data_IF_845308959292
#
_entry.id   IF_845308959292
#
_cell.length_a   1.000
_cell.length_b   1.000
_cell.length_c   1.000
_cell.angle_alpha   90.00
_cell.angle_beta   90.00
_cell.angle_gamma   90.00
#
_symmetry.space_group_name_H-M   'P 1'
#
loop_
_entity.id
_entity.type
_entity.pdbx_description
1 polymer ?
#
# COMPACT_ATOMS: atom_id res chain seq x y z
N UNK A 1 -5.17 -7.59 -2.92
CA UNK A 1 -6.45 -8.05 -3.76
C UNK A 1 -7.60 -7.15 -4.07
N UNK A 2 -7.19 -6.66 -5.08
CA UNK A 2 -8.11 -5.12 -5.52
C UNK A 2 -8.53 -6.20 -6.82
N UNK A 3 -10.04 -6.66 -6.80
CA UNK A 3 -10.74 -7.34 -8.56
C UNK A 3 -10.86 -9.11 -8.02
N UNK A 4 -11.43 -9.40 -6.96
CA UNK A 4 -11.45 -10.23 -6.80
C UNK A 4 -13.57 -10.54 -6.73
N UNK A 5 -13.86 -8.99 -6.24
CA UNK A 5 -15.30 -8.65 -6.36
C UNK A 5 -15.80 -9.13 -7.23
N UNK A 6 -17.22 -9.90 -7.21
CA UNK A 6 -18.17 -9.40 -8.61
C UNK A 6 -18.84 -8.19 -8.87
N UNK A 7 -17.93 -7.43 -9.93
CA UNK A 7 -18.07 -5.92 -9.75
C UNK A 7 -17.97 -5.26 -11.20
N UNK A 8 -18.42 -6.54 -12.55
CA UNK A 8 -18.80 -6.26 -13.82
C UNK A 8 -17.61 -5.66 -14.42
N UNK A 9 -16.35 -5.68 -13.84
CA UNK A 9 -15.24 -5.16 -14.63
C UNK A 9 -14.04 -6.16 -15.52
N UNK A 10 -14.32 -6.14 -16.76
CA UNK A 10 -13.28 -6.85 -17.29
C UNK A 10 -11.64 -6.66 -16.71
N UNK A 11 -10.61 -7.30 -17.43
CA UNK A 11 -9.15 -6.71 -17.42
C UNK A 11 -8.91 -5.98 -17.87
N UNK A 12 -8.23 -4.72 -17.15
CA UNK A 12 -8.14 -3.52 -17.55
C UNK A 12 -6.71 -3.10 -17.81
N UNK A 13 -5.99 -4.30 -18.19
CA UNK A 13 -4.47 -3.83 -18.97
C UNK A 13 -4.07 -4.87 -19.87
N UNK A 14 -3.30 -4.43 -20.45
CA UNK A 14 -2.98 -6.06 -21.87
C UNK A 14 -1.86 -6.67 -21.22
N UNK A 15 -0.71 -6.47 -20.56
CA UNK A 15 0.02 -6.66 -19.58
C UNK A 15 0.24 -6.47 -17.80
N UNK A 16 0.66 -8.03 -17.63
CA UNK A 16 0.81 -7.79 -15.61
C UNK A 16 1.96 -8.61 -15.78
N UNK A 17 2.94 -7.98 -15.35
CA UNK A 17 4.01 -8.50 -14.51
C UNK A 17 4.48 -8.32 -13.23
N UNK A 18 5.00 -9.49 -12.38
CA UNK A 18 5.09 -9.51 -11.33
C UNK A 18 6.40 -10.07 -10.63
N UNK A 19 7.40 -9.01 -10.20
CA UNK A 19 8.35 -9.03 -9.73
C UNK A 19 8.57 -9.41 -8.41
N UNK A 20 7.57 -10.19 -7.78
CA UNK A 20 7.61 -10.93 -6.08
C UNK A 20 7.60 -11.91 -6.47
N UNK A 21 7.86 -13.15 -5.34
CA UNK A 21 7.17 -14.73 -5.63
C UNK A 21 9.00 -15.01 -5.93
N UNK A 22 8.70 -16.71 -5.69
CA UNK A 22 9.95 -17.38 -6.54
C UNK A 22 10.15 -17.17 -7.85
N UNK A 23 8.79 -17.21 -8.48
CA UNK A 23 8.56 -17.04 -10.26
C UNK A 23 8.54 -15.70 -10.34
N UNK A 24 8.90 -14.79 -10.67
CA UNK A 24 8.24 -13.64 -11.21
C UNK A 24 8.00 -13.82 -12.72
N UNK A 25 7.02 -13.19 -12.89
CA UNK A 25 6.36 -12.85 -14.47
C UNK A 25 7.41 -11.30 -14.97
N UNK A 26 8.13 -11.43 -15.84
CA UNK A 26 8.85 -10.78 -16.34
C UNK A 26 8.82 -10.19 -18.13
N UNK A 27 9.08 -9.31 -18.51
CA UNK A 27 9.08 -9.08 -19.51
C UNK A 27 9.76 -10.41 -20.81
N UNK A 28 9.47 -10.88 -21.41
CA UNK A 28 10.27 -11.65 -22.27
C UNK A 28 11.65 -11.25 -23.18
N UNK A 29 12.82 -10.68 -22.45
CA UNK A 29 13.63 -10.45 -23.58
C UNK A 29 13.41 -11.53 -24.77
N UNK A 30 13.48 -11.74 -26.21
CA UNK A 30 13.82 -12.38 -27.21
C UNK A 30 15.20 -11.84 -27.18
N UNK A 31 15.99 -12.34 -26.28
CA UNK A 31 17.75 -12.62 -26.38
C UNK A 31 18.14 -14.04 -26.34
N UNK A 32 18.32 -13.46 -28.45
CA UNK A 32 18.57 -14.88 -28.92
C UNK A 32 20.50 -15.20 -28.53
N UNK A 33 20.30 -16.15 -27.31
CA UNK A 33 21.81 -16.35 -26.51
C UNK A 33 21.75 -17.93 -26.34
N UNK A 34 23.23 -18.32 -26.22
CA UNK A 34 23.68 -19.28 -26.13
C UNK A 34 22.92 -20.39 -25.11
N UNK A 35 21.86 -19.99 -24.23
CA UNK A 35 21.53 -20.37 -22.91
C UNK A 35 19.98 -20.59 -23.35
N UNK A 36 19.37 -20.52 -23.88
CA UNK A 36 17.84 -21.10 -24.49
C UNK A 36 17.67 -22.23 -24.09
N UNK A 37 18.64 -23.27 -24.70
CA UNK A 37 17.99 -24.76 -24.03
C UNK A 37 17.84 -24.96 -22.56
N UNK A 38 18.98 -24.19 -22.05
CA UNK A 38 18.78 -24.18 -20.70
C UNK A 38 17.89 -23.87 -19.79
N UNK A 39 17.90 -22.38 -20.20
CA UNK A 39 16.13 -21.63 -19.51
C UNK A 39 14.84 -22.26 -19.83
N UNK A 40 15.00 -23.35 -21.01
CA UNK A 40 13.93 -23.93 -21.31
C UNK A 40 13.51 -25.64 -20.14
N UNK A 41 14.43 -25.81 -19.79
CA UNK A 41 15.07 -27.02 -18.69
C UNK A 41 14.11 -26.38 -17.32
N UNK A 42 15.09 -24.95 -17.16
CA UNK A 42 14.90 -24.19 -15.91
C UNK A 42 13.04 -23.66 -15.82
N UNK A 43 12.58 -23.48 -17.37
CA UNK A 43 10.98 -22.96 -16.93
C UNK A 43 10.11 -24.17 -16.92
N UNK A 44 10.46 -25.55 -17.33
CA UNK A 44 10.00 -26.44 -16.79
C UNK A 44 9.87 -27.31 -15.36
N UNK A 45 11.48 -26.77 -14.82
CA UNK A 45 11.54 -26.90 -13.45
C UNK A 45 11.23 -25.76 -12.48
N UNK A 46 10.61 -24.72 -12.71
CA UNK A 46 10.12 -23.01 -12.24
C UNK A 46 8.46 -23.64 -12.60
N UNK A 47 8.07 -24.36 -13.21
CA UNK A 47 6.85 -25.14 -13.30
C UNK A 47 6.42 -25.86 -12.12
N UNK A 48 7.49 -27.13 -11.45
CA UNK A 48 7.56 -27.50 -10.94
C UNK A 48 7.67 -26.67 -9.75
N UNK A 49 8.72 -25.89 -9.37
CA UNK A 49 8.85 -24.82 -8.08
C UNK A 49 7.28 -24.16 -8.22
N UNK A 50 6.68 -23.82 -8.74
CA UNK A 50 5.49 -23.07 -8.99
C UNK A 50 4.29 -23.85 -8.68
N UNK A 51 3.98 -25.26 -9.08
CA UNK A 51 3.34 -26.51 -8.00
C UNK A 51 3.81 -26.37 -6.80
N UNK A 52 5.00 -26.47 -6.21
CA UNK A 52 5.06 -26.63 -4.74
C UNK A 52 5.09 -25.37 -3.87
N UNK A 53 5.25 -24.05 -5.04
CA UNK A 53 4.82 -22.95 -3.94
C UNK A 53 3.82 -22.20 -4.09
N UNK A 54 2.79 -22.70 -4.97
CA UNK A 54 1.65 -22.31 -5.04
C UNK A 54 0.97 -22.69 -3.85
N UNK A 55 0.90 -23.69 -3.21
CA UNK A 55 0.44 -24.20 -1.85
C UNK A 55 0.83 -23.23 -0.99
N UNK A 56 2.11 -22.60 -0.69
CA UNK A 56 2.74 -21.61 -0.10
C UNK A 56 2.05 -20.20 -0.11
N UNK A 57 2.08 -19.49 -1.18
CA UNK A 57 1.62 -18.16 -1.39
C UNK A 57 -0.03 -18.40 -0.88
N UNK A 58 -0.98 -19.40 -1.22
CA UNK A 58 -2.33 -18.93 -1.12
C UNK A 58 -2.49 -19.55 0.12
N UNK A 59 -1.72 -20.46 1.21
CA UNK A 59 -2.15 -20.57 2.64
C UNK A 59 -1.67 -18.90 3.44
N UNK A 60 -1.11 -18.37 2.85
CA UNK A 60 -0.88 -17.16 3.76
C UNK A 60 -2.05 -16.63 4.06
N UNK A 61 -3.07 -17.01 3.58
CA UNK A 61 -4.24 -16.08 3.38
C UNK A 61 -5.26 -16.93 4.28
N UNK A 62 -5.08 -18.00 4.88
CA UNK A 62 -5.95 -18.83 6.21
C UNK A 62 -4.72 -19.40 7.64
N UNK A 63 -5.59 -18.35 8.48
CA UNK A 63 -5.09 -18.80 10.18
C UNK A 63 -5.05 -20.03 10.39
N UNK A 64 -3.88 -20.99 9.85
CA UNK A 64 -3.80 -22.31 9.85
C UNK A 64 -2.37 -22.73 10.48
N UNK A 65 -1.81 -23.73 11.23
CA UNK A 65 -0.97 -24.46 11.42
C UNK A 65 0.23 -23.97 10.76
N UNK A 66 0.38 -24.11 9.34
CA UNK A 66 0.84 -24.25 8.33
C UNK A 66 1.64 -22.13 8.27
N UNK A 67 0.95 -21.61 8.54
CA UNK A 67 0.51 -19.76 8.45
C UNK A 67 1.40 -19.78 9.72
N UNK A 68 1.19 -20.06 10.56
CA UNK A 68 1.98 -20.11 12.21
C UNK A 68 3.25 -20.90 12.03
N UNK A 69 3.74 -21.97 11.67
CA UNK A 69 5.18 -22.38 11.35
C UNK A 69 5.66 -21.72 10.51
N UNK A 70 5.27 -20.66 9.68
CA UNK A 70 5.97 -19.39 8.31
C UNK A 70 6.31 -19.27 9.16
N UNK A 71 5.89 -18.63 10.01
CA UNK A 71 5.82 -17.05 10.78
C UNK A 71 7.19 -17.03 11.85
N UNK A 72 7.68 -18.34 12.21
CA UNK A 72 8.64 -19.46 13.43
C UNK A 72 9.84 -18.17 12.80
N UNK A 73 10.52 -18.17 13.80
CA UNK A 73 12.58 -17.12 13.26
C UNK A 73 13.11 -17.89 12.42
N UNK A 74 13.18 -19.04 12.28
CA UNK A 74 13.81 -20.18 11.57
C UNK A 74 13.31 -20.09 10.21
N UNK A 75 11.80 -19.84 9.83
CA UNK A 75 11.56 -20.01 8.57
C UNK A 75 11.43 -18.37 7.72
N UNK A 76 11.20 -17.70 8.88
CA UNK A 76 11.01 -16.07 8.23
C UNK A 76 12.71 -16.10 7.16
N UNK A 77 13.73 -15.71 7.47
CA UNK A 77 14.71 -15.86 6.94
C UNK A 77 14.92 -16.29 5.26
N UNK A 78 14.52 -17.81 5.55
CA UNK A 78 14.23 -18.60 4.70
C UNK A 78 13.30 -18.26 3.29
N UNK A 79 12.00 -17.96 3.91
CA UNK A 79 10.81 -17.29 2.72
C UNK A 79 10.83 -15.98 2.18
N UNK A 80 11.50 -15.57 3.04
CA UNK A 80 11.69 -13.32 2.94
C UNK A 80 13.05 -13.58 1.74
N UNK A 81 13.66 -14.80 1.86
CA UNK A 81 14.96 -14.48 0.75
C UNK A 81 14.54 -14.71 -0.39
N UNK A 82 13.65 -16.80 -0.30
CA UNK A 82 13.18 -17.45 -1.09
C UNK A 82 12.03 -17.28 -1.78
N UNK A 83 11.12 -16.46 -1.56
CA UNK A 83 10.04 -16.00 -1.72
C UNK A 83 10.01 -14.86 -2.49
N UNK A 84 11.07 -13.72 -2.42
CA UNK A 84 11.66 -13.13 -2.68
C UNK A 84 10.28 -11.77 -2.67
N UNK A 85 10.02 -11.85 -1.60
CA UNK A 85 8.79 -10.81 -0.94
C UNK A 85 8.45 -9.38 -1.34
N UNK A 86 9.66 -8.47 -1.14
CA UNK A 86 9.92 -7.08 -1.59
C UNK A 86 10.16 -6.94 -3.28
N UNK A 87 10.44 -8.55 -3.89
CA UNK A 87 10.32 -8.49 -5.81
C UNK A 87 11.35 -7.83 -5.78
N UNK A 88 12.17 -8.21 -7.13
CA UNK A 88 13.19 -7.33 -7.75
C UNK A 88 13.07 -6.14 -8.10
N UNK A 89 12.67 -5.00 -7.34
CA UNK A 89 12.55 -3.63 -7.30
C UNK A 89 13.20 -2.52 -8.62
N UNK A 90 14.71 -2.99 -8.33
CA UNK A 90 15.47 -2.52 -9.29
C UNK A 90 15.36 -3.04 -11.05
N UNK A 91 14.62 -4.63 -10.90
CA UNK A 91 14.65 -4.87 -12.11
C UNK A 91 13.02 -4.03 -12.66
N UNK A 92 11.75 -3.95 -11.85
CA UNK A 92 11.11 -3.81 -12.60
C UNK A 92 10.79 -1.94 -12.69
N UNK A 93 11.81 -1.21 -11.88
CA UNK A 93 11.89 -0.06 -12.38
C UNK A 93 12.65 0.05 -13.73
N UNK A 94 13.85 -0.99 -13.80
CA UNK A 94 14.93 -1.06 -15.38
C UNK A 94 13.82 -1.51 -16.35
N UNK A 95 12.87 -2.21 -16.17
CA UNK A 95 12.12 -2.91 -17.42
C UNK A 95 10.73 -1.92 -17.34
N UNK A 96 10.81 -0.96 -16.27
CA UNK A 96 9.28 0.09 -16.81
C UNK A 96 10.34 1.37 -17.59
N UNK A 97 11.62 1.34 -16.91
CA UNK A 97 12.23 2.79 -17.77
C UNK A 97 12.75 2.33 -19.25
N UNK A 98 12.73 1.12 -19.23
CA UNK A 98 13.14 0.39 -21.23
C UNK A 98 11.86 0.75 -21.54
N UNK A 99 10.39 0.10 -21.17
CA UNK A 99 8.97 0.38 -21.89
C UNK A 99 8.78 1.77 -22.10
N UNK A 100 8.90 2.95 -21.08
CA UNK A 100 9.05 4.44 -21.14
C UNK A 100 9.51 4.80 -22.03
N UNK A 101 10.86 4.70 -22.38
CA UNK A 101 11.19 5.05 -23.65
C UNK A 101 11.08 4.63 -24.67
N UNK A 102 10.86 3.57 -25.18
CA UNK A 102 9.86 3.24 -26.26
C UNK A 102 8.79 3.57 -26.75
N UNK A 103 8.09 4.09 -25.64
CA UNK A 103 6.69 4.73 -25.52
C UNK A 103 6.21 5.94 -26.99
N UNK A 104 8.03 6.80 -27.09
CA UNK A 104 8.29 7.93 -28.31
C UNK A 104 7.89 7.00 -29.43
N UNK A 105 8.15 5.72 -29.82
CA UNK A 105 7.98 5.08 -31.22
C UNK A 105 6.91 4.66 -31.49
N UNK A 106 5.93 4.41 -30.50
CA UNK A 106 4.82 3.71 -30.07
C UNK A 106 3.42 4.83 -30.76
N UNK A 107 2.31 3.98 -31.05
CA UNK A 107 1.02 4.65 -31.16
C UNK A 107 0.21 4.64 -30.20
N UNK A 108 -0.46 5.26 -29.64
CA UNK A 108 -1.83 5.60 -28.79
C UNK A 108 -1.34 6.32 -27.55
N UNK A 109 -2.22 5.93 -26.75
CA UNK A 109 -2.00 6.44 -25.43
C UNK A 109 -1.82 5.06 -24.39
N UNK A 110 -1.16 4.70 -23.31
CA UNK A 110 -0.31 4.22 -22.76
C UNK A 110 -1.12 4.23 -21.04
N UNK A 111 -1.08 3.17 -20.17
CA UNK A 111 -0.99 3.86 -18.95
C UNK A 111 -0.14 2.46 -18.54
N UNK A 112 0.73 3.51 -17.47
CA UNK A 112 1.06 2.06 -16.54
C UNK A 112 1.50 2.67 -15.16
N UNK A 113 0.92 1.62 -14.71
CA UNK A 113 1.26 1.22 -13.09
C UNK A 113 2.66 0.89 -12.37
N UNK A 114 3.56 1.03 -11.74
CA UNK A 114 4.31 0.47 -11.14
C UNK A 114 4.02 0.73 -9.60
N UNK A 115 4.26 -0.35 -9.41
CA UNK A 115 4.06 -0.87 -7.91
C UNK A 115 5.20 -1.44 -7.36
N UNK A 116 5.75 -0.63 -5.74
CA UNK A 116 6.99 -0.99 -5.38
C UNK A 116 6.99 -1.12 -3.86
N UNK A 117 8.18 -2.10 -3.48
CA UNK A 117 7.91 -2.52 -2.45
C UNK A 117 8.88 -2.71 -1.24
N UNK A 118 10.09 -1.76 -1.73
CA UNK A 118 11.40 -1.36 -1.24
C UNK A 118 11.31 -1.64 0.33
N UNK A 119 10.05 -0.08 0.33
CA UNK A 119 10.15 0.13 2.13
C UNK A 119 8.98 -0.24 2.60
N UNK A 120 9.00 -1.61 2.23
CA UNK A 120 7.84 -2.63 3.28
C UNK A 120 9.12 -3.70 3.96
N UNK A 121 8.54 -4.44 5.21
CA UNK A 121 9.02 -4.95 5.48
C UNK A 121 9.68 -6.23 5.00
N UNK A 122 10.95 -6.86 5.07
CA UNK A 122 11.85 -6.73 6.09
C UNK A 122 12.77 -5.80 5.98
N UNK A 123 13.34 -4.48 7.05
CA UNK A 123 14.30 -3.32 6.46
C UNK A 123 15.76 -4.18 6.50
N UNK A 124 16.16 -4.57 4.94
CA UNK A 124 17.39 -4.61 4.70
C UNK A 124 17.98 -3.83 3.88
N UNK A 125 18.21 -3.11 4.00
CA UNK A 125 18.66 -2.00 2.82
C UNK A 125 20.19 -2.08 2.28
N UNK A 126 21.01 -1.96 1.61
CA UNK A 126 22.41 -1.92 0.84
C UNK A 126 23.07 -1.19 1.94
N UNK A 127 24.23 -1.80 1.75
CA UNK A 127 25.30 -1.54 2.89
C UNK A 127 25.54 -0.27 3.14
N UNK A 128 25.81 0.66 1.88
CA UNK A 128 26.03 2.09 1.68
C UNK A 128 25.11 2.85 1.59
N UNK A 129 23.39 2.54 2.16
CA UNK A 129 22.57 3.56 2.68
C UNK A 129 22.78 2.97 4.02
N UNK A 130 22.91 1.85 4.93
CA UNK A 130 23.16 1.52 5.85
C UNK A 130 24.18 2.65 6.95
N UNK A 131 25.37 2.09 6.18
CA UNK A 131 26.31 3.66 6.65
C UNK A 131 26.32 4.55 6.50
N UNK A 132 24.98 5.66 5.84
CA UNK A 132 25.20 6.53 5.28
C UNK A 132 23.73 7.34 6.47
N UNK A 133 22.62 6.47 6.41
CA UNK A 133 21.23 6.94 7.20
C UNK A 133 21.59 6.16 8.53
N UNK A 134 22.53 5.08 9.11
CA UNK A 134 22.44 4.29 10.20
C UNK A 134 23.70 4.28 10.45
N UNK A 135 24.77 5.44 10.77
CA UNK A 135 25.73 5.69 10.86
C UNK A 135 26.94 4.83 12.21
N UNK A 136 25.73 4.67 12.88
CA UNK A 136 26.37 3.52 14.71
C UNK A 136 26.16 2.51 14.06
N UNK A 137 25.53 1.63 13.60
CA UNK A 137 25.07 0.44 12.82
C UNK A 137 25.89 -0.47 13.24
N UNK A 138 27.30 -0.30 13.07
CA UNK A 138 28.00 -1.48 13.09
C UNK A 138 29.06 -1.12 14.26
N UNK A 139 29.02 0.04 14.93
CA UNK A 139 29.47 0.04 16.37
C UNK A 139 28.79 -0.14 16.76
N UNK A 140 27.22 -0.34 17.15
CA UNK A 140 26.58 -0.62 17.96
C UNK A 140 26.16 -2.58 17.98
N UNK A 141 26.39 -3.00 18.87
CA UNK A 141 26.09 -4.52 18.71
C UNK A 141 24.85 -4.42 18.94
N UNK A 142 24.07 -3.62 20.25
CA UNK A 142 22.77 -4.10 20.45
C UNK A 142 21.83 -3.55 19.18
N UNK A 143 22.17 -2.60 18.18
CA UNK A 143 21.25 -2.02 17.37
C UNK A 143 21.21 -3.16 16.03
N UNK A 144 22.70 -3.88 15.80
CA UNK A 144 22.64 -5.30 14.92
C UNK A 144 21.93 -6.38 15.49
N UNK A 145 21.85 -6.63 16.81
CA UNK A 145 21.01 -7.67 17.17
C UNK A 145 20.01 -7.44 17.42
N UNK A 146 19.44 -6.19 17.79
CA UNK A 146 17.93 -5.71 17.12
C UNK A 146 17.17 -6.29 15.61
N UNK A 147 17.56 -5.55 14.81
CA UNK A 147 17.44 -5.72 13.67
C UNK A 147 17.43 -6.99 13.05
N UNK A 148 18.82 -7.58 13.42
CA UNK A 148 18.25 -9.21 13.00
C UNK A 148 17.42 -9.99 13.83
N UNK A 149 16.84 -9.50 14.78
CA UNK A 149 16.13 -10.03 15.53
C UNK A 149 14.68 -9.86 15.25
N UNK A 150 14.56 -8.58 14.69
CA UNK A 150 13.28 -7.95 14.66
C UNK A 150 12.89 -8.53 12.76
N UNK A 151 13.81 -8.44 12.02
CA UNK A 151 13.67 -9.26 10.77
C UNK A 151 13.35 -10.58 10.53
N UNK A 152 13.55 -11.01 12.09
CA UNK A 152 13.68 -12.90 11.98
C UNK A 152 11.97 -12.77 12.66
N UNK A 153 11.10 -11.94 13.32
CA UNK A 153 10.30 -12.17 14.02
C UNK A 153 8.89 -11.66 13.55
N UNK A 154 8.39 -12.31 11.92
CA UNK A 154 7.35 -12.06 11.87
C UNK A 154 5.99 -11.70 12.10
N UNK A 155 5.97 -12.72 13.35
CA UNK A 155 4.76 -12.16 14.30
C UNK A 155 4.32 -10.44 14.79
N UNK A 156 5.63 -9.82 15.07
CA UNK A 156 5.78 -8.76 15.54
C UNK A 156 5.55 -7.77 14.59
N UNK A 157 5.72 -8.10 13.31
CA UNK A 157 4.59 -7.00 12.12
C UNK A 157 3.48 -7.03 11.61
N UNK A 158 2.84 -7.89 12.76
CA UNK A 158 1.53 -8.63 12.75
C UNK A 158 0.42 -8.03 13.76
N UNK A 159 0.94 -8.00 15.00
CA UNK A 159 -0.10 -7.66 16.16
C UNK A 159 0.89 -6.16 16.78
N UNK A 160 0.04 -5.90 17.68
CA UNK A 160 0.76 -4.40 18.09
C UNK A 160 1.83 -4.74 19.03
N UNK A 161 2.26 -3.89 19.40
CA UNK A 161 3.70 -3.85 20.29
C UNK A 161 3.29 -5.14 21.51
N UNK A 162 3.89 -6.12 21.93
CA UNK A 162 4.51 -6.23 23.43
C UNK A 162 4.47 -5.84 24.31
N UNK A 163 5.74 -5.13 24.19
CA UNK A 163 6.58 -3.85 24.73
C UNK A 163 6.78 -2.42 23.93
N UNK A 164 6.48 -1.36 24.31
CA UNK A 164 7.16 -0.46 23.74
C UNK A 164 9.07 -0.61 23.50
N UNK A 165 9.74 -0.21 22.03
CA UNK A 165 10.50 -0.21 21.51
C UNK A 165 11.93 0.51 22.82
N UNK A 166 12.82 0.35 22.89
CA UNK A 166 13.90 1.23 23.94
C UNK A 166 14.40 2.21 22.54
N UNK A 167 14.51 3.20 23.53
CA UNK A 167 15.08 4.85 22.23
C UNK A 167 15.85 4.30 20.87
N UNK A 168 17.01 2.84 21.48
CA UNK A 168 17.78 2.24 20.78
C UNK A 168 17.50 1.93 19.28
N UNK A 169 16.17 0.81 19.77
CA UNK A 169 15.91 0.37 18.92
C UNK A 169 14.55 0.95 18.19
N UNK A 170 13.70 1.77 18.41
CA UNK A 170 12.88 3.32 17.37
C UNK A 170 13.92 3.64 16.95
N UNK A 171 15.21 4.44 17.09
CA UNK A 171 15.68 5.22 16.65
C UNK A 171 16.48 4.27 15.39
N UNK A 172 17.02 2.73 15.46
CA UNK A 172 17.53 1.71 14.61
C UNK A 172 16.28 1.41 13.39
N UNK A 173 15.10 1.53 13.99
CA UNK A 173 14.38 0.79 12.73
C UNK A 173 13.73 2.32 11.91
N UNK A 174 13.59 3.43 12.45
CA UNK A 174 13.18 4.54 11.94
C UNK A 174 14.58 4.83 10.98
N UNK A 175 15.62 5.06 10.98
CA UNK A 175 16.90 5.03 10.35
C UNK A 175 17.59 3.95 9.27
N UNK A 176 16.98 2.71 9.95
CA UNK A 176 16.45 1.76 8.99
C UNK A 176 15.44 1.93 8.03
N UNK A 177 14.88 2.60 8.06
CA UNK A 177 13.05 2.82 7.42
C UNK A 177 13.96 3.60 5.99
N UNK A 178 14.58 4.98 6.96
CA UNK A 178 14.92 6.10 6.29
C UNK A 178 16.33 5.63 4.67
N UNK A 179 17.01 5.09 5.30
CA UNK A 179 17.85 3.99 4.61
C UNK A 179 17.24 3.32 3.48
N UNK A 180 16.10 2.59 4.02
CA UNK A 180 15.20 1.77 2.26
C UNK A 180 14.76 2.95 1.69
N UNK A 181 13.97 4.15 2.21
CA UNK A 181 13.27 5.11 1.29
C UNK A 181 14.72 5.67 0.25
N UNK A 182 16.04 5.86 0.78
CA UNK A 182 16.76 6.72 0.15
C UNK A 182 17.06 6.00 -1.44
N UNK A 183 17.32 4.32 -0.37
CA UNK A 183 17.32 3.55 -1.33
C UNK A 183 17.06 3.26 -2.67
N UNK A 184 15.25 3.46 -2.02
CA UNK A 184 14.17 3.35 -3.30
C UNK A 184 14.40 4.95 -4.39
N UNK A 185 15.09 5.59 -3.93
CA UNK A 185 14.73 6.85 -4.63
C UNK A 185 16.40 6.95 -5.46
N UNK A 186 17.06 6.51 -5.05
CA UNK A 186 18.09 6.18 -5.69
C UNK A 186 17.72 5.28 -6.88
N UNK A 187 17.41 4.09 -6.85
CA UNK A 187 16.61 3.52 -7.82
C UNK A 187 15.73 4.44 -8.83
N UNK A 188 15.07 5.03 -8.28
CA UNK A 188 14.31 5.64 -9.03
C UNK A 188 14.80 6.67 -10.12
N UNK A 189 15.84 7.63 -9.36
CA UNK A 189 16.34 8.39 -10.10
C UNK A 189 16.70 8.06 -11.76
N UNK A 190 17.00 7.23 -12.28
CA UNK A 190 16.89 6.75 -13.78
C UNK A 190 15.64 6.91 -14.92
N UNK A 191 14.76 6.39 -13.83
CA UNK A 191 13.53 6.33 -14.12
C UNK A 191 13.01 8.53 -14.73
N UNK A 192 13.07 8.55 -13.25
CA UNK A 192 12.82 10.19 -13.10
C UNK A 192 13.35 10.67 -14.30
N UNK A 193 14.60 10.49 -14.52
CA UNK A 193 15.06 11.73 -15.53
C UNK A 193 14.76 11.28 -16.91
N UNK A 194 14.21 10.01 -17.09
CA UNK A 194 13.37 9.94 -18.56
C UNK A 194 12.31 10.58 -18.55
N UNK A 195 11.16 10.15 -17.49
CA UNK A 195 10.60 11.31 -17.60
C UNK A 195 10.45 12.86 -17.65
N UNK A 196 11.71 13.24 -17.48
CA UNK A 196 11.93 14.02 -17.46
C UNK A 196 12.25 14.38 -18.91
N UNK A 197 12.92 14.01 -19.68
CA UNK A 197 13.12 13.95 -21.11
C UNK A 197 11.58 15.06 -21.41
N UNK A 198 12.44 15.85 -22.85
CA UNK A 198 11.30 17.11 -23.07
C UNK A 198 9.92 16.17 -23.80
N UNK A 199 9.96 14.96 -24.60
CA UNK A 199 8.97 14.50 -25.09
C UNK A 199 7.90 14.17 -23.49
N UNK A 200 8.33 13.04 -22.63
CA UNK A 200 7.58 12.60 -21.58
C UNK A 200 7.28 14.35 -20.64
N UNK A 201 7.82 15.36 -20.12
CA UNK A 201 7.33 16.11 -19.85
C UNK A 201 5.99 16.98 -20.62
N UNK A 202 5.86 16.64 -22.03
CA UNK A 202 5.44 17.63 -22.07
C UNK A 202 3.92 16.81 -22.87
N UNK A 203 4.00 15.03 -22.98
CA UNK A 203 2.65 14.36 -23.58
C UNK A 203 2.51 13.35 -21.93
N UNK A 204 3.37 13.20 -20.68
CA UNK A 204 2.83 12.05 -19.91
C UNK A 204 2.19 13.01 -18.42
N UNK A 205 1.41 12.35 -17.87
CA UNK A 205 1.09 12.65 -16.73
C UNK A 205 1.45 11.59 -16.20
N UNK A 206 2.46 12.16 -15.00
CA UNK A 206 3.09 11.40 -13.93
C UNK A 206 2.54 11.58 -12.27
N UNK A 207 1.96 10.51 -11.68
CA UNK A 207 1.17 10.16 -10.44
C UNK A 207 2.46 9.49 -9.40
N UNK A 208 2.92 10.30 -8.35
CA UNK A 208 3.55 9.32 -7.52
C UNK A 208 2.70 9.47 -6.15
N UNK A 209 2.24 8.19 -5.60
CA UNK A 209 1.62 8.42 -4.19
C UNK A 209 1.80 6.66 -3.81
N UNK A 210 1.79 6.97 -2.20
CA UNK A 210 1.45 5.65 -1.47
C UNK A 210 0.59 5.02 -1.28
N UNK A 211 0.27 3.96 -1.37
CA UNK A 211 -0.84 3.51 -1.02
C UNK A 211 -1.41 3.97 0.61
N UNK A 212 -0.56 3.41 1.41
CA UNK A 212 -0.15 4.04 2.80
C UNK A 212 1.06 4.19 3.51
N UNK A 213 1.04 4.64 4.58
CA UNK A 213 2.72 4.75 5.37
C UNK A 213 2.66 3.44 6.66
N UNK A 214 3.40 3.79 7.30
CA UNK A 214 3.95 2.77 8.08
C UNK A 214 4.04 3.41 9.77
N UNK A 215 3.43 2.36 10.22
CA UNK A 215 4.19 2.66 11.65
C UNK A 215 5.36 1.31 12.15
N UNK A 216 5.77 2.35 12.91
CA UNK A 216 7.56 1.94 13.36
C UNK A 216 7.72 1.78 14.99
N UNK A 217 6.39 2.21 15.93
CA UNK A 217 6.16 1.77 16.98
C UNK A 217 4.99 2.74 17.69
N UNK A 218 4.99 3.47 16.87
CA UNK A 218 3.98 5.15 17.28
C UNK A 218 2.60 4.48 17.59
N UNK A 219 1.71 5.17 18.63
CA UNK A 219 0.47 4.37 19.51
C UNK A 219 0.87 3.50 19.92
N UNK A 220 1.98 2.19 20.14
CA UNK A 220 2.16 0.58 20.31
C UNK A 220 1.58 -0.12 19.25
N UNK A 221 1.58 0.62 17.56
CA UNK A 221 1.46 -0.28 16.85
C UNK A 221 2.60 -0.15 15.83
N UNK A 222 2.99 -1.51 14.62
CA UNK A 222 4.31 -2.17 14.05
C UNK A 222 3.20 -1.90 12.90
N UNK A 223 3.41 -1.38 11.57
CA UNK A 223 3.07 -1.96 10.26
C UNK A 223 1.71 -1.01 9.97
N UNK A 224 1.11 -1.99 9.12
CA UNK A 224 -0.26 -0.88 8.85
C UNK A 224 -1.35 -1.65 8.89
N UNK A 225 -1.92 -2.46 10.26
CA UNK A 225 -2.66 -3.76 9.95
C UNK A 225 -4.18 -2.87 10.40
N UNK A 226 -3.81 -1.94 11.98
CA UNK A 226 -4.20 -1.75 12.77
C UNK A 226 -4.44 -0.20 12.87
N UNK A 227 -3.98 1.03 12.35
CA UNK A 227 -4.11 2.31 12.74
C UNK A 227 -5.03 3.28 11.80
N UNK A 228 -5.34 4.37 11.80
CA UNK A 228 -5.64 5.25 11.53
C UNK A 228 -5.05 6.59 11.35
N UNK A 229 -3.90 6.33 12.14
CA UNK A 229 -3.27 7.91 12.22
C UNK A 229 -2.35 8.46 11.44
N UNK A 230 -1.85 9.61 11.55
CA UNK A 230 -1.12 10.14 10.34
C UNK A 230 0.22 9.35 9.74
N UNK A 231 1.01 8.96 10.48
CA UNK A 231 1.94 8.11 10.00
C UNK A 231 1.21 6.97 8.81
N UNK A 232 0.26 6.21 8.71
CA UNK A 232 -0.03 5.76 7.90
C UNK A 232 -1.65 6.07 6.79
N UNK A 233 -1.74 7.43 6.89
CA UNK A 233 -3.39 8.13 6.12
C UNK A 233 -2.62 9.29 5.40
N UNK A 234 -1.80 9.74 5.93
CA UNK A 234 -0.62 10.61 5.51
C UNK A 234 -0.05 10.40 4.35
N UNK A 235 -0.29 10.27 3.56
CA UNK A 235 0.58 9.52 2.02
C UNK A 235 1.42 10.87 1.32
N UNK A 236 2.26 10.40 0.75
CA UNK A 236 2.86 11.55 -0.33
C UNK A 236 1.74 11.46 -1.55
N UNK A 237 1.41 12.60 -1.99
CA UNK A 237 0.58 12.71 -3.16
C UNK A 237 1.43 13.51 -4.27
N UNK A 238 1.94 13.35 -5.51
CA UNK A 238 2.41 14.33 -6.27
C UNK A 238 2.64 13.99 -7.66
N UNK A 239 1.69 14.82 -8.24
CA UNK A 239 1.28 14.96 -9.41
C UNK A 239 1.50 15.95 -10.44
N UNK A 240 1.97 15.65 -11.90
CA UNK A 240 2.77 16.93 -13.07
C UNK A 240 2.21 16.28 -14.27
N UNK A 241 1.10 17.44 -13.91
CA UNK A 241 -0.05 17.10 -15.31
C UNK A 241 0.21 18.14 -16.78
N UNK A 242 0.40 17.78 -18.02
CA UNK A 242 0.72 18.32 -19.22
C UNK A 242 -0.16 19.41 -19.33
N UNK A 243 0.31 20.65 -19.53
CA UNK A 243 -0.48 21.60 -19.75
C UNK A 243 -0.74 22.47 -18.45
N UNK A 244 -0.43 21.97 -17.21
CA UNK A 244 -0.80 22.82 -15.81
C UNK A 244 0.62 23.27 -15.85
N UNK A 245 0.26 24.70 -15.91
CA UNK A 245 2.12 25.38 -16.13
C UNK A 245 2.20 26.35 -14.79
N UNK A 246 1.29 25.80 -13.59
CA UNK A 246 1.86 26.65 -12.73
C UNK A 246 1.78 25.61 -11.54
N UNK A 247 3.22 25.53 -10.45
CA UNK A 247 3.13 24.49 -9.37
C UNK A 247 2.05 25.16 -8.97
N UNK A 248 1.36 23.94 -8.05
CA UNK A 248 0.09 24.53 -6.77
C UNK A 248 0.49 23.41 -5.62
N UNK A 249 0.37 23.79 -4.63
CA UNK A 249 0.20 22.75 -3.30
C UNK A 249 -1.19 23.04 -3.47
N UNK A 250 -2.06 21.52 -2.66
CA UNK A 250 -3.08 21.78 -2.05
C UNK A 250 -2.76 21.44 -0.92
N UNK A 251 -4.12 22.36 0.14
CA UNK A 251 -3.56 22.34 1.57
C UNK A 251 -4.72 21.93 2.24
N UNK A 252 -5.86 21.52 1.65
CA UNK A 252 -6.54 20.70 2.12
C UNK A 252 -6.46 19.60 2.34
N UNK A 253 -7.21 19.08 3.03
CA UNK A 253 -7.23 17.04 3.08
C UNK A 253 -7.74 16.54 1.95
N UNK A 254 -7.45 15.96 1.56
CA UNK A 254 -7.76 14.91 0.03
C UNK A 254 -7.81 13.30 0.28
N UNK A 255 -8.76 12.85 0.09
CA UNK A 255 -8.65 11.38 -0.48
C UNK A 255 -8.11 11.03 -1.51
N UNK A 256 -7.01 9.91 -1.28
CA UNK A 256 -6.34 9.06 -2.60
C UNK A 256 -7.49 8.63 -3.53
N UNK A 257 -8.60 8.56 -3.02
CA UNK A 257 -9.74 8.15 -4.30
C UNK A 257 -10.06 9.28 -5.13
N UNK A 258 -9.73 10.49 -5.06
CA UNK A 258 -10.04 11.45 -5.79
C UNK A 258 -8.83 11.46 -6.86
N UNK A 259 -7.93 10.83 -6.99
CA UNK A 259 -7.23 10.62 -8.27
C UNK A 259 -7.58 10.15 -9.18
N UNK A 260 -8.34 9.16 -9.26
CA UNK A 260 -9.20 8.46 -10.01
C UNK A 260 -10.20 9.22 -10.97
N UNK A 261 -10.93 10.55 -9.56
CA UNK A 261 -11.75 11.37 -10.33
C UNK A 261 -10.67 12.57 -11.55
N UNK A 262 -9.90 12.73 -10.86
CA UNK A 262 -8.60 14.03 -11.49
C UNK A 262 -7.98 13.24 -12.43
N UNK A 263 -7.67 11.91 -12.82
CA UNK A 263 -7.26 11.11 -13.98
C UNK A 263 -8.59 11.72 -15.18
N UNK A 264 -9.57 11.32 -14.85
CA UNK A 264 -10.54 11.07 -15.72
C UNK A 264 -11.27 12.44 -16.16
N UNK A 265 -11.25 13.58 -15.17
CA UNK A 265 -11.48 15.14 -15.47
C UNK A 265 -10.67 15.56 -16.43
N UNK A 266 -8.97 15.02 -15.81
CA UNK A 266 -7.88 15.23 -17.28
C UNK A 266 -8.47 14.88 -18.96
N UNK A 267 -8.91 13.24 -19.07
CA UNK A 267 -9.40 13.21 -20.30
C UNK A 267 -10.64 13.86 -20.84
N UNK A 268 -11.52 14.74 -19.45
CA UNK A 268 -12.93 15.02 -20.20
C UNK A 268 -14.01 14.49 -20.00
N UNK A 269 -13.91 13.26 -18.94
CA UNK A 269 -15.24 12.86 -18.64
C UNK A 269 -15.46 14.13 -17.85
N UNK A 270 -16.86 13.99 -17.79
CA UNK A 270 -17.62 15.25 -17.18
C UNK A 270 -19.24 14.03 -15.55
N UNK A 271 -19.22 12.84 -16.45
CA UNK A 271 -19.50 11.98 -15.17
C UNK A 271 -19.61 10.58 -15.87
N UNK A 272 -19.55 9.48 -14.91
CA UNK A 272 -19.15 8.05 -14.76
C UNK A 272 -20.16 7.62 -14.52
N UNK A 273 -20.89 6.75 -15.25
CA UNK A 273 -21.86 5.30 -15.32
C UNK A 273 -20.99 4.45 -14.23
N UNK A 274 -21.46 3.75 -13.25
CA UNK A 274 -20.52 2.63 -12.24
C UNK A 274 -21.77 1.96 -12.02
N UNK A 275 -21.69 0.55 -12.64
CA UNK A 275 -22.59 -0.75 -12.34
C UNK A 275 -23.13 -1.00 -11.16
N UNK A 276 -22.31 -0.55 -10.17
CA UNK A 276 -22.70 -0.50 -8.31
C UNK A 276 -23.07 0.94 -7.64
N UNK A 277 -23.00 2.19 -8.74
CA UNK A 277 -23.57 3.89 -8.16
C UNK A 277 -24.31 4.26 -8.72
N UNK A 278 -24.68 5.25 -7.87
CA UNK A 278 -24.72 6.12 -8.68
C UNK A 278 -24.12 7.15 -10.20
N UNK A 279 -25.11 7.58 -10.90
CA UNK A 279 -24.13 8.73 -11.67
C UNK A 279 -22.84 9.54 -10.61
N UNK A 280 -21.49 9.14 -11.06
CA UNK A 280 -20.87 9.98 -10.14
C UNK A 280 -20.35 10.82 -10.96
N UNK A 281 -20.39 12.39 -10.68
CA UNK A 281 -19.90 13.76 -11.07
C UNK A 281 -18.39 13.83 -10.96
N UNK A 282 -17.51 13.42 -11.94
CA UNK A 282 -16.17 13.29 -11.86
C UNK A 282 -15.57 14.55 -11.44
N UNK A 283 -15.96 15.91 -12.05
CA UNK A 283 -15.09 17.12 -11.80
C UNK A 283 -15.59 17.46 -10.35
N UNK A 284 -16.28 17.48 -9.64
CA UNK A 284 -17.12 17.62 -8.13
C UNK A 284 -15.66 17.20 -7.12
N UNK A 285 -14.82 15.71 -7.71
CA UNK A 285 -14.42 15.32 -6.81
C UNK A 285 -12.54 15.29 -7.72
N UNK A 286 -12.45 16.13 -8.59
CA UNK A 286 -11.19 16.21 -9.36
C UNK A 286 -10.54 17.58 -8.58
N UNK A 287 -8.97 16.73 -8.34
CA UNK A 287 -8.00 17.60 -7.47
C UNK A 287 -7.69 18.97 -8.62
N UNK A 288 -7.78 18.55 -10.49
CA UNK A 288 -7.61 19.87 -10.93
C UNK A 288 -8.78 21.00 -10.83
N UNK A 289 -9.64 20.83 -10.44
CA UNK A 289 -10.97 21.93 -10.00
C UNK A 289 -10.33 22.25 -8.62
N UNK A 290 -9.86 22.01 -7.75
CA UNK A 290 -9.62 22.02 -6.23
C UNK A 290 -8.13 23.08 -6.87
N UNK A 291 -7.20 23.13 -7.28
CA UNK A 291 -6.33 23.97 -8.22
C UNK A 291 -6.75 25.28 -9.08
N UNK A 292 -7.92 25.38 -9.16
CA UNK A 292 -8.72 26.29 -10.31
C UNK A 292 -9.32 27.17 -9.30
N UNK A 293 -10.76 25.85 -8.27
CA UNK A 293 -11.32 27.05 -7.23
C UNK A 293 -11.48 26.77 -5.96
N UNK A 294 -10.49 27.30 -5.47
CA UNK A 294 -9.90 27.38 -3.77
C UNK A 294 -10.92 27.18 -3.23
N UNK A 295 -12.76 26.82 -3.25
CA UNK A 295 -13.66 26.45 -2.59
C UNK A 295 -13.92 24.97 -2.81
N UNK A 296 -13.63 24.58 -3.70
CA UNK A 296 -14.18 23.11 -4.13
C UNK A 296 -13.99 22.02 -3.22
N UNK A 297 -13.73 22.03 -1.91
CA UNK A 297 -12.88 21.02 -1.17
C UNK A 297 -14.20 20.05 -0.81
N UNK A 298 -13.56 18.92 -0.67
CA UNK A 298 -14.15 17.84 0.13
C UNK A 298 -14.52 18.30 1.62
N UNK A 299 -15.99 18.39 1.50
CA UNK A 299 -16.84 18.27 2.69
C UNK A 299 -16.06 17.74 4.21
N UNK A 300 -15.41 16.83 3.64
CA UNK A 300 -14.36 15.37 5.30
C UNK A 300 -14.11 14.72 3.86
N UNK A 301 -13.11 14.10 5.00
CA UNK A 301 -12.28 12.75 4.12
C UNK A 301 -12.34 11.34 5.81
N UNK A 302 -12.27 10.18 4.82
CA UNK A 302 -12.52 9.47 5.79
C UNK A 302 -11.62 8.37 5.75
N UNK A 303 -11.17 7.70 6.26
CA UNK A 303 -10.59 6.43 6.33
C UNK A 303 -10.68 5.86 6.93
N UNK A 304 -10.57 4.20 7.03
CA UNK A 304 -11.06 3.13 7.75
C UNK A 304 -10.11 2.04 7.72
N UNK A 305 -9.63 1.05 9.06
CA UNK A 305 -8.98 0.29 9.48
C UNK A 305 -9.71 -1.09 9.83
N UNK A 306 -10.08 -2.03 9.06
CA UNK A 306 -10.45 -3.55 9.49
C UNK A 306 -9.63 -4.11 10.10
N UNK A 307 -9.92 -4.48 11.75
CA UNK A 307 -9.19 -5.28 12.31
C UNK A 307 -8.22 -6.65 11.21
N UNK A 308 -7.34 -7.21 10.83
CA UNK A 308 -7.28 -8.39 9.96
C UNK A 308 -7.41 -9.27 10.77
N UNK A 309 -8.27 -10.54 10.20
CA UNK A 309 -8.50 -11.84 10.75
C UNK A 309 -7.99 -12.45 11.44
N UNK A 310 -6.98 -12.91 10.13
CA UNK A 310 -5.48 -13.30 10.68
C UNK A 310 -5.14 -13.06 12.27
N UNK A 311 -4.46 -11.70 12.32
CA UNK A 311 -3.64 -11.16 13.40
C UNK A 311 -5.28 -11.24 14.70
N UNK A 312 -6.11 -10.71 14.48
CA UNK A 312 -7.37 -10.92 15.63
C UNK A 312 -7.51 -12.31 15.91
N UNK A 313 -7.35 -13.75 15.24
CA UNK A 313 -6.92 -15.14 15.65
C UNK A 313 -5.44 -15.26 16.62
N UNK A 314 -4.41 -14.76 15.96
CA UNK A 314 -3.38 -14.83 16.22
C UNK A 314 -3.36 -14.25 18.07
N UNK A 315 -3.74 -13.43 18.03
CA UNK A 315 -3.80 -12.88 19.71
C UNK A 315 -4.15 -13.30 20.32
N UNK A 316 -6.12 -13.79 19.93
CA UNK A 316 -6.74 -14.46 20.71
C UNK A 316 -6.11 -15.95 21.36
N UNK A 317 -5.06 -16.45 20.91
CA UNK A 317 -4.44 -18.27 21.13
C UNK A 317 -3.32 -17.66 21.40
N UNK A 318 -2.78 -16.19 21.49
CA UNK A 318 -1.28 -16.13 22.15
C UNK A 318 -0.92 -14.93 22.83
N UNK A 319 -1.83 -13.67 22.85
CA UNK A 319 -1.67 -12.79 23.16
C UNK A 319 -3.06 -11.82 23.45
N UNK A 320 -3.93 -12.44 24.34
CA UNK A 320 -5.13 -11.77 24.57
C UNK A 320 -5.21 -10.52 24.89
N UNK A 321 -4.32 -10.31 26.09
CA UNK A 321 -4.00 -8.75 26.15
C UNK A 321 -3.95 -8.15 25.31
N UNK A 322 -3.43 -8.37 24.46
CA UNK A 322 -3.12 -6.64 23.43
C UNK A 322 -4.38 -6.65 22.91
N UNK A 323 -5.46 -7.51 22.84
CA UNK A 323 -6.73 -7.35 22.26
C UNK A 323 -7.24 -6.23 22.90
N UNK A 324 -7.57 -6.57 24.42
CA UNK A 324 -8.42 -5.55 25.26
C UNK A 324 -7.34 -4.22 25.27
N UNK A 325 -6.18 -4.45 25.83
CA UNK A 325 -5.28 -3.06 25.44
C UNK A 325 -5.45 -2.32 24.62
N UNK A 326 -5.17 -2.92 23.57
CA UNK A 326 -5.42 -2.02 21.89
C UNK A 326 -6.87 -1.60 21.62
N UNK A 327 -7.44 -2.68 22.09
CA UNK A 327 -9.43 -2.92 20.80
C UNK A 327 -8.42 -3.20 19.62
N UNK A 328 -7.98 -4.28 19.23
CA UNK A 328 -7.06 -4.71 18.02
C UNK A 328 -8.26 -5.41 17.47
N UNK A 329 -9.44 -6.06 17.99
CA UNK A 329 -10.41 -6.16 17.38
C UNK A 329 -11.87 -5.61 16.55
N UNK A 330 -11.41 -3.89 17.01
CA UNK A 330 -12.41 -2.66 16.83
C UNK A 330 -11.87 -2.27 15.40
N UNK A 331 -13.07 -1.98 14.95
CA UNK A 331 -12.62 -1.04 13.48
C UNK A 331 -12.32 0.45 14.19
N UNK A 332 -10.96 0.84 13.17
CA UNK A 332 -11.03 2.45 13.55
C UNK A 332 -11.19 3.04 12.69
N UNK A 333 -11.53 4.13 12.40
CA UNK A 333 -12.34 5.36 11.64
C UNK A 333 -11.98 7.03 12.01
N UNK A 334 -10.60 7.00 10.71
CA UNK A 334 -10.68 8.41 10.90
C UNK A 334 -11.56 9.73 10.40
N UNK A 335 -12.10 10.31 10.64
CA UNK A 335 -12.56 11.82 9.81
C UNK A 335 -12.11 12.98 10.13
N UNK A 336 -11.78 13.44 9.05
CA UNK A 336 -11.19 14.99 8.79
C UNK A 336 -12.49 16.38 8.65
N UNK A 337 -12.28 17.31 9.39
CA UNK A 337 -12.63 18.23 8.39
C UNK A 337 -12.52 19.49 9.13
N UNK A 338 -12.13 20.67 8.01
CA UNK A 338 -12.07 21.76 8.51
C UNK A 338 -10.11 21.96 9.42
N UNK A 339 -9.53 20.79 9.51
CA UNK A 339 -8.30 20.93 9.62
C UNK A 339 -8.13 19.83 10.82
N UNK A 340 -9.37 19.63 11.21
CA UNK A 340 -9.79 18.75 12.53
C UNK A 340 -9.78 17.54 12.13
N UNK A 341 -9.06 16.28 12.97
CA UNK A 341 -9.76 15.41 12.92
C UNK A 341 -9.58 14.38 14.24
N UNK A 342 -10.96 13.02 13.86
CA UNK A 342 -11.22 12.29 14.86
C UNK A 342 -11.57 10.90 14.80
N UNK A 343 -10.89 10.54 15.56
CA UNK A 343 -10.16 8.93 15.47
C UNK A 343 -11.81 8.47 16.52
N UNK A 344 -12.65 7.50 15.60
CA UNK A 344 -13.37 6.42 16.12
C UNK A 344 -12.55 4.82 16.70
N UNK A 345 -12.74 4.84 17.54
CA UNK A 345 -12.60 3.02 17.86
C UNK A 345 -13.72 2.44 18.23
N UNK A 346 -14.65 2.09 17.54
CA UNK A 346 -16.34 1.43 17.59
C UNK A 346 -16.27 1.20 18.28
N UNK A 347 -17.55 1.49 19.28
CA UNK A 347 -17.61 0.53 20.51
C UNK A 347 -17.08 1.43 21.89
N UNK A 348 -16.17 2.14 21.60
CA UNK A 348 -15.29 2.47 22.65
C UNK A 348 -14.94 3.91 22.56
N UNK A 349 -14.87 4.03 22.07
CA UNK A 349 -14.46 5.71 22.20
C UNK A 349 -14.65 6.57 20.92
N UNK A 350 -14.57 8.14 21.07
CA UNK A 350 -14.03 9.53 19.72
C UNK A 350 -13.40 10.20 20.26
N UNK A 351 -12.57 10.71 19.81
CA UNK A 351 -11.02 11.67 20.44
C UNK A 351 -10.99 12.21 19.45
N UNK A 352 -11.00 13.47 19.23
CA UNK A 352 -10.68 14.60 18.48
C UNK A 352 -9.01 14.90 18.65
N UNK A 353 -7.99 15.23 17.49
CA UNK A 353 -6.99 15.22 17.29
C UNK A 353 -6.66 17.09 16.74
N UNK A 354 -5.88 17.71 17.04
CA UNK A 354 -5.31 18.67 16.64
C UNK A 354 -4.33 18.71 15.42
N UNK A 355 -4.14 18.26 14.60
CA UNK A 355 -2.79 18.19 13.98
C UNK A 355 -1.91 19.56 13.89
N UNK A 356 -2.32 20.88 13.82
CA UNK A 356 -1.63 21.85 13.90
C UNK A 356 -0.49 22.04 15.12
N UNK A 357 -0.92 21.66 16.54
CA UNK A 357 -0.53 21.72 17.89
C UNK A 357 -0.24 20.26 18.27
N UNK A 358 -0.31 19.50 17.43
CA UNK A 358 -0.55 17.97 17.78
C UNK A 358 -0.14 16.78 16.57
N UNK A 359 0.77 17.20 15.86
CA UNK A 359 1.26 16.56 14.65
C UNK A 359 1.43 15.13 14.65
N UNK A 360 1.61 13.94 15.91
CA UNK A 360 1.82 12.83 16.47
C UNK A 360 0.68 12.61 16.87
N UNK A 361 -0.12 13.06 17.23
CA UNK A 361 -1.74 12.29 17.28
C UNK A 361 -1.40 11.92 19.13
N UNK A 362 -0.83 13.11 19.88
CA UNK A 362 0.11 12.21 21.55
C UNK A 362 -0.76 12.70 22.42
N UNK A 363 -1.84 13.44 22.07
CA UNK A 363 -2.59 14.68 22.86
C UNK A 363 -4.11 14.58 22.59
N UNK A 364 -4.66 13.68 23.04
CA UNK A 364 -5.97 13.86 22.07
C UNK A 364 -7.42 15.03 22.95
N UNK A 365 -7.84 15.36 22.82
CA UNK A 365 -9.20 16.02 23.59
C UNK A 365 -10.58 15.53 23.12
N UNK A 366 -11.61 16.31 23.95
CA UNK A 366 -12.98 15.90 23.83
C UNK A 366 -13.71 17.43 23.27
N UNK A 367 -14.54 17.20 22.92
CA UNK A 367 -15.42 17.93 22.55
C UNK A 367 -16.81 18.09 21.75
N UNK A 368 -17.92 17.55 22.20
CA UNK A 368 -19.08 16.93 22.11
C UNK A 368 -19.81 17.74 20.65
N UNK A 369 -19.10 19.09 20.43
CA UNK A 369 -20.25 19.48 19.38
C UNK A 369 -19.35 19.13 18.43
N UNK A 370 -17.99 19.32 18.70
CA UNK A 370 -17.13 19.05 16.97
C UNK A 370 -17.10 17.40 16.65
N UNK A 371 -17.09 16.38 17.95
CA UNK A 371 -17.49 15.16 17.79
C UNK A 371 -19.01 14.91 17.31
N UNK A 372 -19.78 15.51 17.61
CA UNK A 372 -21.23 15.11 16.78
C UNK A 372 -21.10 15.42 15.29
N UNK A 373 -20.64 16.69 14.50
CA UNK A 373 -20.67 16.98 13.69
C UNK A 373 -19.58 15.99 12.75
N UNK A 374 -18.37 15.84 13.03
CA UNK A 374 -17.73 14.46 12.23
C UNK A 374 -18.59 13.63 12.33
N UNK A 375 -19.04 13.14 13.84
CA UNK A 375 -19.77 11.80 13.52
C UNK A 375 -21.39 11.98 12.68
N UNK A 376 -21.72 13.34 12.13
CA UNK A 376 -22.63 13.01 11.30
C UNK A 376 -22.27 12.94 9.86
N UNK A 377 -20.96 12.94 9.62
CA UNK A 377 -20.39 13.62 7.85
C UNK A 377 -19.65 12.08 8.18
N UNK A 378 -19.16 11.10 9.09
CA UNK A 378 -18.91 9.62 9.00
C UNK A 378 -20.09 8.63 8.78
N UNK A 379 -21.28 9.03 9.78
CA UNK A 379 -22.51 8.72 9.42
C UNK A 379 -22.89 8.51 8.25
N UNK A 380 -23.00 9.56 7.83
CA UNK A 380 -23.44 9.78 5.95
C UNK A 380 -22.89 8.89 5.42
N UNK A 381 -21.51 8.99 5.16
CA UNK A 381 -20.59 8.23 4.58
C UNK A 381 -20.77 6.69 4.69
N UNK A 382 -21.23 6.09 5.85
CA UNK A 382 -21.28 4.62 5.94
C UNK A 382 -22.33 4.91 5.35
N UNK A 383 -23.77 5.18 5.54
CA UNK A 383 -24.80 4.89 5.08
C UNK A 383 -24.87 5.10 3.45
N UNK A 384 -24.05 5.82 2.80
CA UNK A 384 -23.65 5.33 1.52
C UNK A 384 -23.05 4.27 1.32
N UNK A 385 -22.17 4.07 1.69
CA UNK A 385 -21.11 2.92 1.12
C UNK A 385 -22.33 1.59 1.60
N UNK A 386 -22.72 1.68 2.72
CA UNK A 386 -23.89 0.50 3.08
C UNK A 386 -24.78 0.11 1.84
N UNK A 387 -25.88 1.15 1.98
CA UNK A 387 -26.31 1.39 0.24
C UNK A 387 -25.58 0.59 -0.98
N UNK A 388 -24.74 1.19 -1.30
CA UNK A 388 -23.72 0.23 -2.73
C UNK A 388 -23.91 -0.86 -2.50
N UNK A 389 -23.68 -1.54 -0.72
CA UNK A 389 -23.14 -2.88 -0.72
C UNK A 389 -24.98 -3.15 -1.08
N UNK A 390 -25.88 -2.85 -0.81
CA UNK A 390 -27.07 -3.84 -1.00
C UNK A 390 -27.41 -4.27 -2.15
N UNK A 391 -26.84 -3.81 -2.83
CA UNK A 391 -27.01 -4.13 -4.77
C UNK A 391 -26.01 -4.89 -5.32
N UNK A 392 -24.74 -5.11 -4.30
CA UNK A 392 -24.00 -6.47 -4.48
C UNK A 392 -24.35 -7.79 -3.33
N UNK A 393 -24.05 -8.97 -4.27
CA UNK A 393 -24.61 -9.96 -3.56
C UNK A 393 -23.41 -10.61 -2.21
N UNK A 394 -23.97 -10.44 -1.08
CA UNK A 394 -22.99 -10.86 0.06
C UNK A 394 -22.37 -12.67 -0.15
N UNK A 395 -21.70 -12.83 -1.15
CA UNK A 395 -20.66 -13.85 -1.06
C UNK A 395 -19.60 -13.84 -0.45
N UNK A 396 -19.38 -14.76 0.48
CA UNK A 396 -18.03 -14.33 1.03
C UNK A 396 -17.44 -15.34 0.06
N UNK A 397 -16.45 -14.40 -0.31
CA UNK A 397 -15.46 -14.79 -1.84
C UNK A 397 -14.16 -15.98 -1.01
N UNK A 398 -14.10 -16.63 -1.34
CA UNK A 398 -12.93 -17.78 -0.90
C UNK A 398 -12.41 -17.60 -1.94
N UNK A 399 -10.88 -17.62 -1.74
CA UNK A 399 -9.93 -17.46 -2.59
C UNK A 399 -10.21 -18.66 -3.62
N UNK A 400 -10.57 -20.11 -2.97
CA UNK A 400 -10.60 -21.47 -3.52
C UNK A 400 -12.05 -21.69 -4.68
N UNK A 401 -13.05 -20.16 -4.22
CA UNK A 401 -14.06 -20.49 -5.20
C UNK A 401 -13.44 -20.66 -7.05
N UNK A 402 -13.74 -21.49 -7.72
CA UNK A 402 -13.67 -21.15 -9.02
C UNK A 402 -13.49 -19.66 -9.63
N UNK A 403 -14.76 -19.22 -9.23
CA UNK A 403 -15.41 -18.00 -9.97
C UNK A 403 -13.94 -17.23 -9.65
N UNK A 404 -13.51 -17.08 -8.55
CA UNK A 404 -11.92 -16.49 -7.93
C UNK A 404 -11.05 -16.86 -8.88
N UNK A 405 -10.76 -17.98 -8.77
CA UNK A 405 -9.36 -18.58 -9.31
C UNK A 405 -9.73 -18.10 -10.95
N UNK A 406 -10.32 -18.28 -11.62
CA UNK A 406 -10.97 -17.50 -12.91
C UNK A 406 -10.81 -16.10 -12.94
N UNK A 407 -11.15 -15.66 -12.25
CA UNK A 407 -10.88 -13.80 -12.30
C UNK A 407 -9.24 -13.72 -12.19
N UNK A 408 -9.48 -14.77 -11.32
CA UNK A 408 -7.52 -14.22 -10.91
C UNK A 408 -6.66 -14.62 -12.09
N UNK A 409 -7.25 -15.77 -12.71
CA UNK A 409 -6.55 -16.14 -13.99
C UNK A 409 -6.64 -14.92 -15.31
N UNK A 410 -8.04 -14.47 -15.41
CA UNK A 410 -8.60 -13.75 -16.09
C UNK A 410 -7.78 -12.36 -16.09
N UNK A 411 -7.83 -12.05 -15.27
CA UNK A 411 -7.01 -10.98 -14.43
C UNK A 411 -5.23 -11.46 -14.56
N UNK A 412 -4.67 -12.03 -14.61
CA UNK A 412 -3.66 -12.70 -15.28
C UNK A 412 -2.59 -12.92 -13.80
N UNK A 413 -3.43 -12.67 -12.78
CA UNK A 413 -3.01 -13.22 -11.55
C UNK A 413 -2.55 -14.51 -11.17
N UNK A 414 -2.82 -15.43 -11.93
CA UNK A 414 -2.99 -17.12 -11.76
C UNK A 414 -3.07 -17.34 -13.35
N UNK A 415 -1.86 -18.40 -13.54
CA UNK A 415 -1.68 -18.95 -15.04
C UNK A 415 -2.48 -20.29 -14.60
#
# INVERSE_FOLDING_TARGET
MVGVLQNGFTRGFDQFYNYCGAVPSTPQKEVDDFWKPFRKLWSKYTQILRRLSYPIQNTFASPNEFFMAALRPLFVPLWTRAGNFKGMTERSIRDTTSFIKSIQDLQGGHFVFLNLMETHLPYSPPDEFVHKFVPYFYETPEAQQFMREFNRKAMQWLIPLIEPFSDLEAATLSDMYDAEVAYQDHLLGQLIEVLNSQYHRDNSMVIFMADHGEMLGEHGFMGHGFGVYEELIRVPLFMRIPGLTSPGQVQNHISTTQVFHTVMDYFGFETLEMPYAKEVDVRSQSLLRLVEKRDATPSYVISEAYAPENAVDIMHKHKPELLERHHADRTRRAAYQDGQKMIQVEGISKLLYDLAGDPGEGHPYQDESRINDLSKALDAYLELAVSRQSSSTKRKILLEDEIVQQRLRDLGYLE
#
